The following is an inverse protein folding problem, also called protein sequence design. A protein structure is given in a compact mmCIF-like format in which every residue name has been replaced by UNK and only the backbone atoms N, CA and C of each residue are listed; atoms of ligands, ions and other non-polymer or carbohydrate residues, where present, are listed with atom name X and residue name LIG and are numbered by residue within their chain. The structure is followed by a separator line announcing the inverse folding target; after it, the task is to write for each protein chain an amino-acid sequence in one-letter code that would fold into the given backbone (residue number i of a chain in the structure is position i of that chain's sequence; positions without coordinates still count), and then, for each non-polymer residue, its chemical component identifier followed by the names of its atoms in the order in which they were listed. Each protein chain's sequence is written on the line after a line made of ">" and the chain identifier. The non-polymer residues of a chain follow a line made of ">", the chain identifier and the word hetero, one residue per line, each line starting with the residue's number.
data_IF_828791960120
#
_entry.id   IF_828791960120
#
_cell.length_a   1.000
_cell.length_b   1.000
_cell.length_c   1.000
_cell.angle_alpha   90.00
_cell.angle_beta   90.00
_cell.angle_gamma   90.00
#
_symmetry.space_group_name_H-M   'P 1'
#
loop_
_entity.id
_entity.type
_entity.pdbx_description
1 polymer ?
#
# COMPACT_ATOMS: atom_id res chain seq x y z
N UNK A 1 -9.16 -32.43 -29.53
CA UNK A 1 -10.62 -32.70 -29.51
C UNK A 1 -11.34 -32.12 -28.91
N UNK A 2 -12.34 -30.42 -28.74
CA UNK A 2 -12.74 -30.09 -27.33
C UNK A 2 -13.95 -30.62 -27.03
N UNK A 3 -13.96 -31.23 -25.96
CA UNK A 3 -15.55 -31.94 -25.28
C UNK A 3 -17.00 -30.86 -25.78
N UNK A 4 -18.00 -31.16 -26.29
CA UNK A 4 -19.03 -30.63 -26.46
C UNK A 4 -19.49 -30.31 -24.71
N UNK A 5 -18.79 -30.65 -23.59
CA UNK A 5 -19.01 -30.25 -22.82
C UNK A 5 -18.65 -28.47 -22.32
N UNK A 6 -17.53 -28.41 -23.09
CA UNK A 6 -17.01 -27.36 -23.08
C UNK A 6 -17.46 -26.00 -23.39
N UNK A 7 -18.19 -27.01 -25.21
CA UNK A 7 -18.75 -25.10 -25.93
C UNK A 7 -20.35 -25.23 -25.23
N UNK A 8 -20.88 -26.09 -24.50
CA UNK A 8 -21.92 -25.67 -23.46
C UNK A 8 -21.94 -24.87 -22.42
N UNK A 9 -20.67 -25.11 -21.72
CA UNK A 9 -20.59 -23.52 -20.79
C UNK A 9 -20.24 -22.62 -21.42
N UNK A 10 -19.64 -22.69 -22.62
CA UNK A 10 -19.18 -20.92 -23.69
C UNK A 10 -20.65 -20.36 -24.09
N UNK A 11 -21.65 -21.29 -24.34
CA UNK A 11 -22.97 -20.96 -24.93
C UNK A 11 -23.70 -20.02 -23.76
N UNK A 12 -23.45 -21.09 -22.72
CA UNK A 12 -24.03 -20.24 -21.20
C UNK A 12 -23.89 -19.20 -20.38
N UNK A 13 -22.36 -18.66 -21.23
CA UNK A 13 -22.13 -17.66 -20.20
C UNK A 13 -22.47 -16.40 -21.10
N UNK A 14 -23.21 -16.47 -22.55
CA UNK A 14 -23.19 -14.96 -23.69
C UNK A 14 -24.48 -14.90 -23.37
N UNK A 15 -25.51 -15.29 -22.52
CA UNK A 15 -27.26 -15.38 -22.86
C UNK A 15 -27.33 -14.40 -21.28
N UNK A 16 -26.48 -13.94 -20.01
CA UNK A 16 -26.80 -13.53 -19.22
C UNK A 16 -26.53 -11.95 -18.94
N UNK A 17 -26.29 -11.42 -20.13
CA UNK A 17 -26.22 -9.98 -19.58
C UNK A 17 -27.12 -9.04 -19.96
N UNK A 18 -28.19 -8.96 -18.69
CA UNK A 18 -29.33 -8.30 -18.89
C UNK A 18 -28.90 -7.76 -17.35
N UNK A 19 -29.50 -6.04 -17.13
CA UNK A 19 -28.69 -5.59 -16.05
C UNK A 19 -29.53 -5.69 -14.91
N UNK A 20 -29.15 -6.66 -14.37
CA UNK A 20 -29.29 -6.62 -13.02
C UNK A 20 -29.35 -5.78 -11.93
N UNK A 21 -30.40 -4.94 -10.63
CA UNK A 21 -29.99 -3.90 -9.92
C UNK A 21 -28.84 -4.57 -9.10
N UNK A 22 -27.64 -3.45 -8.77
CA UNK A 22 -26.58 -3.78 -7.87
C UNK A 22 -26.69 -4.76 -6.92
N UNK A 23 -26.57 -6.02 -6.89
CA UNK A 23 -26.65 -6.58 -5.89
C UNK A 23 -25.13 -5.93 -5.01
N UNK A 24 -25.09 -5.96 -3.47
CA UNK A 24 -23.80 -5.61 -3.13
C UNK A 24 -23.43 -6.74 -2.79
N UNK A 25 -22.37 -7.16 -3.36
CA UNK A 25 -21.57 -7.92 -3.82
C UNK A 25 -21.05 -8.07 -2.21
N UNK A 26 -21.10 -9.28 -1.48
CA UNK A 26 -20.45 -9.66 -0.29
C UNK A 26 -19.00 -9.26 0.02
N UNK A 27 -18.40 -8.72 0.67
CA UNK A 27 -16.93 -8.09 0.29
C UNK A 27 -15.76 -9.43 0.05
N UNK A 28 -15.22 -9.29 -0.96
CA UNK A 28 -13.97 -9.79 -1.38
C UNK A 28 -13.75 -10.39 -0.48
N UNK A 29 -13.72 -11.66 0.36
CA UNK A 29 -12.25 -12.29 1.26
C UNK A 29 -10.72 -11.94 1.09
N UNK A 30 -10.55 -11.37 -0.18
CA UNK A 30 -9.77 -11.00 -0.41
C UNK A 30 -9.05 -9.46 -0.02
N UNK A 31 -10.32 -8.96 0.39
CA UNK A 31 -10.11 -7.51 0.61
C UNK A 31 -9.88 -7.32 2.30
N UNK A 32 -10.35 -8.24 3.21
CA UNK A 32 -9.96 -8.64 4.76
C UNK A 32 -8.62 -8.79 5.11
N UNK A 33 -7.75 -9.37 4.73
CA UNK A 33 -6.59 -9.26 4.61
C UNK A 33 -5.70 -7.77 4.81
N UNK A 34 -5.92 -6.91 3.71
CA UNK A 34 -5.60 -6.15 3.10
C UNK A 34 -6.15 -5.05 4.28
N UNK A 35 -7.36 -4.95 4.38
CA UNK A 35 -7.57 -3.55 5.72
C UNK A 35 -7.26 -4.32 7.17
N UNK A 36 -6.81 -5.57 7.66
CA UNK A 36 -6.29 -5.50 8.69
C UNK A 36 -4.89 -5.22 8.77
N UNK A 37 -4.05 -5.38 7.29
CA UNK A 37 -3.21 -4.45 7.11
C UNK A 37 -2.76 -2.74 7.56
N UNK A 38 -3.91 -2.08 6.88
CA UNK A 38 -4.03 -1.00 7.61
C UNK A 38 -4.65 -0.45 9.15
N UNK A 39 -5.29 -1.65 9.78
CA UNK A 39 -5.74 -1.42 10.88
C UNK A 39 -4.66 -1.68 12.04
N UNK A 40 -3.61 -2.42 11.48
CA UNK A 40 -2.48 -2.99 12.48
C UNK A 40 -1.24 -3.17 11.69
N UNK A 41 -0.07 -2.56 12.72
CA UNK A 41 1.21 -2.73 12.24
C UNK A 41 1.60 -1.51 12.57
N UNK A 42 3.05 -1.37 11.67
CA UNK A 42 4.07 0.17 12.50
C UNK A 42 3.15 1.22 11.63
N UNK A 43 3.06 2.15 12.17
CA UNK A 43 2.67 3.48 11.69
C UNK A 43 0.57 3.57 11.95
N UNK A 44 0.26 2.53 12.50
CA UNK A 44 -0.66 2.45 12.93
C UNK A 44 -0.71 3.78 14.28
N UNK A 45 -0.72 5.20 14.43
CA UNK A 45 -1.03 6.02 15.34
C UNK A 45 -1.70 7.24 15.69
N UNK A 46 -2.26 7.49 16.47
CA UNK A 46 -3.28 8.33 16.85
C UNK A 46 -2.50 9.28 17.20
N UNK A 47 -2.88 10.53 16.44
CA UNK A 47 -2.43 12.03 16.55
C UNK A 47 -2.88 12.69 17.39
N UNK A 48 -2.43 13.80 17.93
CA UNK A 48 -2.86 14.85 18.55
C UNK A 48 -3.95 15.85 17.73
N UNK A 49 -5.07 16.41 18.26
CA UNK A 49 -6.01 17.34 17.95
C UNK A 49 -5.15 18.18 17.43
N UNK A 50 -3.74 18.80 17.35
CA UNK A 50 -3.19 19.94 16.92
C UNK A 50 -2.77 19.92 15.75
N UNK A 51 -2.91 18.87 15.31
CA UNK A 51 -2.34 18.78 13.83
C UNK A 51 -3.65 18.77 12.81
N UNK A 52 -2.98 19.76 12.00
CA UNK A 52 -4.49 19.77 10.73
C UNK A 52 -3.95 19.12 9.69
N UNK A 53 -2.63 19.30 9.12
CA UNK A 53 -2.29 18.79 7.54
C UNK A 53 -1.04 18.03 7.67
N UNK A 54 -0.69 17.09 6.87
CA UNK A 54 0.02 16.57 6.97
C UNK A 54 0.62 16.86 5.32
N UNK A 55 1.91 17.25 4.60
CA UNK A 55 1.84 17.32 3.42
C UNK A 55 3.82 16.35 2.99
N UNK A 56 3.75 15.50 2.47
CA UNK A 56 4.75 14.86 2.04
C UNK A 56 4.89 15.25 1.04
N UNK A 57 6.21 15.62 0.54
CA UNK A 57 7.21 15.79 -1.31
C UNK A 57 8.14 15.03 -1.33
N UNK A 58 8.38 14.26 -2.40
CA UNK A 58 9.68 13.62 -2.78
C UNK A 58 9.29 13.43 -4.35
N UNK A 59 10.45 12.79 -4.95
CA UNK A 59 10.72 12.55 -6.52
C UNK A 59 9.96 10.89 -6.86
N UNK A 60 9.82 11.06 -7.78
CA UNK A 60 8.89 9.63 -8.67
C UNK A 60 9.80 8.87 -8.73
N UNK A 61 11.12 9.39 -9.00
CA UNK A 61 11.77 7.61 -8.97
C UNK A 61 12.73 7.56 -7.80
N UNK A 62 13.47 6.58 -7.42
CA UNK A 62 13.98 5.67 -6.80
C UNK A 62 15.32 5.88 -6.40
N UNK A 63 16.22 7.22 -7.12
CA UNK A 63 17.58 7.26 -7.29
C UNK A 63 17.32 8.05 -5.81
N UNK A 64 18.69 8.71 -5.52
CA UNK A 64 19.28 9.87 -4.82
C UNK A 64 18.30 9.80 -3.22
N UNK A 65 18.13 8.54 -2.94
CA UNK A 65 17.17 8.02 -1.50
C UNK A 65 15.66 8.38 -1.46
N UNK A 66 15.47 8.43 -2.31
CA UNK A 66 13.63 8.50 -2.30
C UNK A 66 12.85 7.56 -2.03
N UNK A 67 13.44 6.26 -1.83
CA UNK A 67 13.14 5.00 -1.18
C UNK A 67 12.01 5.36 -0.19
N UNK A 68 13.12 5.38 0.69
CA UNK A 68 12.10 5.66 2.21
C UNK A 68 11.01 6.18 2.25
N UNK A 69 10.52 7.74 1.66
CA UNK A 69 9.61 8.42 1.44
C UNK A 69 7.91 7.62 0.90
N UNK A 70 8.71 7.08 -0.20
CA UNK A 70 7.87 6.19 -1.13
C UNK A 70 7.64 4.89 -0.56
N UNK A 71 8.22 4.35 0.48
CA UNK A 71 7.49 2.93 1.07
C UNK A 71 6.96 3.90 2.69
N UNK A 72 7.45 4.64 3.26
CA UNK A 72 6.17 5.68 4.05
C UNK A 72 4.93 5.73 3.56
N UNK A 73 5.19 6.61 2.55
CA UNK A 73 3.83 6.61 1.73
C UNK A 73 2.33 5.49 1.54
N UNK A 74 3.12 4.31 1.06
CA UNK A 74 2.63 2.90 0.42
C UNK A 74 2.35 2.54 1.70
N UNK A 75 2.99 2.45 2.99
CA UNK A 75 2.99 1.30 3.68
C UNK A 75 2.31 1.95 5.22
N UNK A 76 2.76 3.31 6.09
CA UNK A 76 2.68 3.25 6.90
C UNK A 76 1.64 4.97 6.78
N UNK A 77 1.74 5.43 6.11
CA UNK A 77 0.65 6.22 5.69
C UNK A 77 -1.23 6.40 6.00
N UNK A 78 -1.50 5.49 4.82
CA UNK A 78 -2.49 4.98 4.83
C UNK A 78 -2.95 4.23 6.04
N UNK A 79 -2.40 3.70 7.16
CA UNK A 79 -2.24 3.36 8.39
C UNK A 79 -2.50 4.85 8.92
N UNK A 80 -2.02 5.40 9.52
CA UNK A 80 -2.10 6.54 9.85
C UNK A 80 -3.50 7.75 9.35
N UNK A 81 -3.56 7.32 8.25
CA UNK A 81 -5.04 7.83 7.84
C UNK A 81 -6.23 7.37 8.06
N UNK A 82 -6.44 6.21 8.13
CA UNK A 82 -7.17 5.45 8.80
C UNK A 82 -7.68 5.86 10.66
N UNK A 83 -6.54 5.56 11.13
CA UNK A 83 -7.09 5.97 12.54
C UNK A 83 -7.24 7.52 12.52
N UNK A 84 -6.64 8.67 12.26
CA UNK A 84 -6.79 9.78 11.90
C UNK A 84 -7.86 10.55 10.61
N UNK A 85 -9.12 10.62 10.34
CA UNK A 85 -9.69 10.51 8.96
C UNK A 85 -9.75 12.09 9.01
N UNK A 86 -9.40 13.32 10.16
CA UNK A 86 -9.92 14.39 10.26
C UNK A 86 -8.78 15.11 9.88
N UNK A 87 -7.75 14.42 9.86
CA UNK A 87 -6.21 15.49 9.39
C UNK A 87 -5.88 14.83 7.72
N UNK A 88 -6.12 16.20 7.16
CA UNK A 88 -5.80 16.35 5.73
C UNK A 88 -4.23 15.49 5.28
N UNK A 89 -4.40 14.61 4.40
CA UNK A 89 -3.18 13.96 4.15
C UNK A 89 -2.62 14.50 2.65
N UNK A 90 -1.14 14.75 2.23
CA UNK A 90 -1.03 15.33 0.75
C UNK A 90 0.02 15.01 0.66
N UNK A 91 -0.07 14.30 -1.00
CA UNK A 91 1.15 13.56 -1.61
C UNK A 91 1.43 14.36 -3.06
N UNK A 92 2.80 15.27 -2.88
CA UNK A 92 3.23 15.64 -3.68
C UNK A 92 4.43 14.85 -4.34
N UNK A 93 4.63 14.51 -5.81
CA UNK A 93 5.45 13.65 -6.22
C UNK A 93 5.82 14.52 -7.40
N UNK A 94 7.12 14.94 -7.21
CA UNK A 94 7.73 15.57 -8.44
C UNK A 94 8.71 15.25 -9.15
N UNK A 95 8.98 15.53 -10.62
CA UNK A 95 10.09 14.62 -11.59
C UNK A 95 11.26 14.89 -11.20
N UNK A 96 11.65 16.40 -10.44
CA UNK A 96 12.82 16.72 -10.19
C UNK A 96 13.48 15.58 -9.05
N UNK A 97 14.77 14.96 -9.47
CA UNK A 97 15.31 14.00 -8.56
C UNK A 97 16.25 14.32 -7.67
N UNK A 98 16.95 15.58 -7.93
CA UNK A 98 17.50 16.12 -6.98
C UNK A 98 16.98 17.49 -5.76
N UNK A 99 15.86 17.44 -5.93
CA UNK A 99 15.10 17.96 -5.27
C UNK A 99 14.89 17.41 -3.93
N UNK A 100 14.19 18.12 -3.24
CA UNK A 100 14.49 17.67 -1.60
C UNK A 100 13.19 16.74 -1.43
N UNK A 101 13.28 16.08 -0.61
CA UNK A 101 12.21 14.76 0.21
C UNK A 101 12.04 15.23 1.11
N UNK A 102 11.00 15.97 1.47
CA UNK A 102 10.53 16.67 3.07
C UNK A 102 9.10 16.24 3.03
N UNK A 103 8.70 16.11 4.60
CA UNK A 103 7.99 16.06 5.46
C UNK A 103 7.32 17.15 6.18
N UNK A 104 6.26 17.62 5.64
CA UNK A 104 5.71 18.63 6.78
C UNK A 104 4.39 18.92 7.30
N UNK A 105 4.69 19.02 8.49
CA UNK A 105 3.69 18.74 9.92
C UNK A 105 3.11 20.32 10.02
N UNK A 106 1.84 20.42 9.69
CA UNK A 106 1.03 22.05 9.87
C UNK A 106 0.27 21.42 11.46
N UNK A 107 0.93 22.09 12.43
CA UNK A 107 -0.11 22.76 13.80
C UNK A 107 -1.00 23.55 13.72
N UNK A 108 -2.13 23.12 14.38
CA UNK A 108 -3.15 24.35 14.40
C UNK A 108 -2.38 25.32 15.26
N UNK A 109 -3.17 26.94 15.06
CA UNK A 109 -2.52 27.91 15.89
C UNK A 109 -2.75 27.35 17.43
N UNK A 110 -1.79 27.69 17.99
CA UNK A 110 -2.47 27.59 20.00
C UNK A 110 -3.66 28.82 19.86
N UNK A 111 -4.65 27.72 21.21
CA UNK A 111 -5.25 29.13 21.77
C UNK A 111 -5.07 30.08 22.43
N UNK A 112 -4.16 31.32 22.11
CA UNK A 112 -4.38 32.60 22.37
C UNK A 112 -5.15 33.45 22.28
N UNK A 113 -5.89 34.12 23.35
CA UNK A 113 -6.82 34.49 23.99
C UNK A 113 -5.94 35.95 22.92
N UNK A 114 -7.07 36.74 22.48
CA UNK A 114 -7.03 38.15 22.03
C UNK A 114 -7.75 38.80 20.76
N UNK A 115 -8.85 38.86 20.72
CA UNK A 115 -10.00 40.36 20.16
C UNK A 115 -8.87 40.72 18.85
N UNK A 116 -9.94 41.38 18.05
CA UNK A 116 -9.39 42.39 16.97
C UNK A 116 -9.16 42.60 15.50
N UNK A 117 -10.46 42.61 14.60
CA UNK A 117 -10.10 43.15 13.40
C UNK A 117 -9.22 43.67 12.55
N UNK A 118 -9.35 43.66 11.48
CA UNK A 118 -9.70 44.40 10.11
C UNK A 118 -8.76 44.39 8.96
N UNK A 119 -8.72 43.97 7.81
CA UNK A 119 -9.03 44.61 6.24
C UNK A 119 -7.38 44.19 5.63
N UNK A 120 -7.02 43.22 4.53
CA UNK A 120 -6.79 43.95 3.48
C UNK A 120 -6.58 41.91 2.49
N UNK A 121 -7.00 42.04 0.99
CA UNK A 121 -7.47 41.22 0.50
C UNK A 121 -5.51 40.67 -0.33
N UNK A 122 -4.86 39.51 0.10
CA UNK A 122 -4.10 38.53 -0.60
C UNK A 122 -3.46 37.31 0.13
N UNK A 123 -3.85 36.16 -0.66
CA UNK A 123 -3.44 34.71 0.31
C UNK A 123 -3.42 34.62 1.50
N UNK A 124 -4.84 33.79 2.27
CA UNK A 124 -4.92 33.95 3.67
C UNK A 124 -4.41 32.71 3.65
N UNK A 125 -2.97 32.71 4.37
CA UNK A 125 -2.85 30.91 5.45
C UNK A 125 -2.48 31.66 6.61
N UNK A 126 -3.42 31.52 7.56
CA UNK A 126 -3.02 31.75 8.81
C UNK A 126 -1.89 31.47 8.92
N UNK A 127 -1.01 31.58 10.38
CA UNK A 127 -0.01 31.80 10.73
C UNK A 127 0.20 30.17 11.42
N UNK A 128 0.40 29.05 10.75
CA UNK A 128 -0.27 27.36 11.15
C UNK A 128 1.71 27.24 11.09
N UNK A 129 1.76 26.92 12.60
CA UNK A 129 3.29 26.41 12.58
C UNK A 129 3.53 25.19 12.09
N UNK A 130 4.50 25.49 11.39
CA UNK A 130 4.79 23.84 10.36
C UNK A 130 6.03 23.73 10.36
N UNK A 131 6.21 22.43 10.59
CA UNK A 131 7.16 22.04 10.73
C UNK A 131 8.05 21.12 10.19
N UNK A 132 8.89 21.30 8.95
CA UNK A 132 9.57 20.58 7.95
C UNK A 132 10.69 19.74 8.43
N UNK A 133 10.44 18.26 7.66
CA UNK A 133 11.56 17.54 7.84
C UNK A 133 12.10 16.81 7.02
N UNK A 134 13.62 17.31 6.61
CA UNK A 134 14.32 16.24 5.37
C UNK A 134 13.97 15.23 5.49
N UNK A 135 13.58 13.99 4.89
CA UNK A 135 13.65 12.79 4.88
C UNK A 135 13.95 12.20 3.59
N UNK A 136 14.82 12.76 2.76
CA UNK A 136 15.97 12.17 1.79
C UNK A 136 16.89 10.86 2.81
N UNK A 137 17.26 9.80 2.09
CA UNK A 137 18.32 8.94 2.38
C UNK A 137 17.57 8.05 3.55
N UNK A 138 16.77 8.39 4.40
CA UNK A 138 16.12 7.92 5.51
C UNK A 138 15.52 6.47 4.95
N UNK A 139 15.57 5.55 6.37
CA UNK A 139 14.50 4.51 5.65
C UNK A 139 13.14 4.52 6.54
N UNK A 140 11.79 4.15 6.42
CA UNK A 140 10.57 4.12 6.01
C UNK A 140 10.43 4.05 7.63
N UNK A 141 11.16 3.26 8.71
CA UNK A 141 10.61 3.22 10.58
C UNK A 141 11.76 4.29 10.51
N UNK A 142 12.61 5.05 10.41
CA UNK A 142 12.97 5.96 10.67
C UNK A 142 12.67 7.36 10.82
N UNK A 143 11.74 7.55 9.55
CA UNK A 143 10.72 8.80 9.03
C UNK A 143 9.48 8.69 10.10
N UNK A 144 8.99 7.61 10.53
CA UNK A 144 7.82 7.22 10.92
C UNK A 144 8.36 7.80 12.66
N UNK A 145 9.39 7.11 13.26
CA UNK A 145 9.97 7.92 14.38
C UNK A 145 9.97 9.58 14.23
N UNK A 146 10.68 9.40 13.61
CA UNK A 146 10.58 10.77 13.50
C UNK A 146 9.56 11.75 13.58
N UNK A 147 8.38 11.55 12.12
CA UNK A 147 7.15 11.56 12.78
C UNK A 147 6.32 11.85 14.16
N UNK A 148 6.56 10.22 14.54
CA UNK A 148 6.27 10.17 16.26
C UNK A 148 6.76 11.07 17.09
N UNK A 149 7.94 11.71 17.05
CA UNK A 149 8.85 12.33 17.92
C UNK A 149 8.18 13.83 17.96
N UNK A 150 8.42 13.82 16.57
CA UNK A 150 7.81 15.89 16.07
C UNK A 150 6.14 15.91 16.63
N UNK A 151 5.13 14.44 16.22
CA UNK A 151 4.27 15.01 16.57
C UNK A 151 3.43 14.19 18.34
N UNK A 152 4.62 13.92 18.99
CA UNK A 152 3.78 13.41 20.25
C UNK A 152 2.62 11.91 20.47
N UNK A 153 2.84 11.29 18.31
CA UNK A 153 1.87 10.52 18.21
C UNK A 153 1.86 9.21 18.94
N UNK A 154 0.51 8.22 20.04
CA UNK A 154 0.03 7.26 19.94
C UNK A 154 0.22 6.21 19.57
N UNK A 155 0.71 5.03 19.22
CA UNK A 155 0.86 4.07 19.01
C UNK A 155 -0.50 3.05 19.03
N UNK A 156 -1.50 2.99 18.45
CA UNK A 156 -2.25 1.87 18.61
C UNK A 156 -1.59 0.69 18.49
N UNK A 157 -2.28 -0.27 20.02
CA UNK A 157 -1.82 -1.43 19.90
C UNK A 157 -2.83 -2.38 19.83
N UNK A 158 -2.59 -3.48 19.27
CA UNK A 158 -3.49 -4.14 18.41
C UNK A 158 -4.35 -5.25 19.50
N UNK A 159 -5.74 -5.14 19.48
CA UNK A 159 -6.67 -5.66 20.48
C UNK A 159 -6.11 -7.39 20.08
N UNK A 160 -6.42 -8.07 21.25
CA UNK A 160 -6.64 -9.31 21.63
C UNK A 160 -7.11 -10.49 20.20
N UNK A 161 -8.14 -10.02 20.00
CA UNK A 161 -8.73 -10.34 18.49
C UNK A 161 -8.27 -9.96 16.95
N UNK A 162 -8.14 -9.00 17.21
CA UNK A 162 -7.27 -8.21 15.83
C UNK A 162 -6.04 -8.89 16.00
N UNK A 163 -5.36 -9.22 17.06
CA UNK A 163 -3.99 -10.23 16.91
C UNK A 163 -4.27 -11.76 16.67
N UNK A 164 -4.93 -12.42 16.77
CA UNK A 164 -5.64 -13.29 16.38
C UNK A 164 -6.16 -13.79 14.84
N UNK A 165 -6.27 -12.70 14.55
CA UNK A 165 -6.96 -12.58 13.12
C UNK A 165 -5.60 -12.29 12.11
N UNK A 166 -4.34 -11.64 13.31
CA UNK A 166 -2.62 -11.38 12.38
C UNK A 166 -2.30 -12.68 12.66
N UNK A 167 -2.70 -13.70 13.30
CA UNK A 167 -2.01 -15.10 13.05
C UNK A 167 -2.52 -15.84 11.92
N UNK A 168 -4.23 -15.80 12.54
CA UNK A 168 -4.29 -16.62 11.07
C UNK A 168 -4.39 -16.52 9.82
N UNK A 169 -4.13 -15.15 9.29
CA UNK A 169 -3.67 -14.68 7.86
C UNK A 169 -2.05 -15.24 7.98
N UNK A 170 -1.41 -14.97 9.05
CA UNK A 170 0.15 -15.50 9.15
C UNK A 170 0.28 -16.88 8.44
N UNK A 171 -0.48 -17.57 9.00
CA UNK A 171 -0.43 -19.09 8.99
C UNK A 171 -1.19 -19.68 7.51
N UNK A 172 -2.45 -18.60 6.66
CA UNK A 172 -2.43 -18.80 5.17
C UNK A 172 -1.63 -18.53 4.54
N UNK A 173 -0.56 -17.37 5.00
CA UNK A 173 0.58 -17.02 3.64
C UNK A 173 1.68 -18.27 3.98
N UNK A 174 1.67 -18.30 4.88
CA UNK A 174 3.06 -19.58 5.33
C UNK A 174 2.22 -21.26 4.67
N UNK A 175 1.15 -21.23 4.52
CA UNK A 175 0.64 -22.15 3.70
C UNK A 175 0.65 -22.21 2.06
N UNK A 176 0.44 -20.66 1.97
CA UNK A 176 0.78 -20.39 0.08
C UNK A 176 1.99 -19.91 -0.44
N UNK A 177 2.89 -19.80 0.30
CA UNK A 177 4.34 -19.79 0.29
C UNK A 177 4.81 -21.49 -0.01
N UNK A 178 4.60 -22.07 0.53
CA UNK A 178 4.77 -23.70 0.47
C UNK A 178 3.81 -24.43 -0.54
N UNK A 179 2.76 -23.86 -0.83
CA UNK A 179 2.16 -24.36 -2.05
C UNK A 179 2.66 -23.90 -3.52
N UNK A 180 3.13 -22.64 -3.05
CA UNK A 180 3.90 -21.92 -4.50
C UNK A 180 5.24 -22.52 -4.75
N UNK A 181 5.98 -23.24 -3.82
CA UNK A 181 7.08 -23.65 -3.79
C UNK A 181 7.13 -24.88 -4.20
N UNK A 182 6.10 -25.18 -3.75
CA UNK A 182 5.92 -27.38 -4.49
C UNK A 182 5.61 -27.36 -6.12
N UNK A 183 4.43 -26.06 -6.49
CA UNK A 183 4.00 -25.84 -7.50
C UNK A 183 5.23 -25.73 -8.31
N UNK A 184 6.12 -24.94 -8.05
CA UNK A 184 7.17 -24.41 -8.87
C UNK A 184 8.39 -25.48 -9.01
N UNK A 185 8.43 -26.35 -8.02
CA UNK A 185 9.08 -27.38 -8.78
C UNK A 185 8.84 -28.86 -10.04
N UNK A 186 7.42 -28.69 -9.66
CA UNK A 186 6.71 -29.58 -10.31
C UNK A 186 6.44 -29.05 -11.91
N UNK A 187 6.28 -27.74 -11.87
CA UNK A 187 6.69 -26.94 -13.31
C UNK A 187 8.27 -27.13 -13.80
N UNK A 188 8.95 -26.76 -12.67
CA UNK A 188 10.77 -26.93 -13.39
C UNK A 188 10.93 -28.74 -13.81
N UNK A 189 10.54 -29.37 -12.95
CA UNK A 189 10.49 -30.86 -13.12
C UNK A 189 9.87 -31.12 -15.12
N UNK A 190 8.37 -30.53 -15.02
CA UNK A 190 7.91 -31.04 -16.61
C UNK A 190 8.37 -30.04 -17.57
N UNK A 191 9.22 -28.67 -17.22
CA UNK A 191 9.98 -28.02 -18.09
C UNK A 191 11.50 -28.99 -18.77
N UNK A 192 12.17 -29.71 -17.77
CA UNK A 192 13.00 -30.48 -18.21
C UNK A 192 12.95 -31.34 -18.87
N UNK A 193 11.63 -32.39 -18.41
CA UNK A 193 11.45 -33.14 -19.10
C UNK A 193 10.98 -33.12 -20.86
N UNK A 194 9.94 -31.73 -20.94
CA UNK A 194 9.93 -31.07 -21.89
C UNK A 194 11.07 -30.88 -22.57
N UNK A 195 12.09 -30.33 -22.40
CA UNK A 195 13.08 -30.07 -22.74
C UNK A 195 13.85 -31.21 -23.24
N UNK A 196 14.27 -32.17 -22.71
CA UNK A 196 14.99 -33.59 -22.62
C UNK A 196 14.19 -34.06 -23.94
N UNK A 197 12.78 -34.22 -24.11
CA UNK A 197 12.34 -35.04 -24.88
C UNK A 197 11.75 -34.17 -26.36
N UNK A 198 12.60 -32.89 -26.32
CA UNK A 198 12.77 -31.79 -27.52
C UNK A 198 13.67 -32.19 -27.93
N UNK A 199 14.92 -31.96 -27.28
CA UNK A 199 16.18 -32.44 -27.98
C UNK A 199 16.76 -34.17 -28.41
N UNK A 200 15.79 -35.19 -28.28
CA UNK A 200 15.47 -36.21 -28.22
C UNK A 200 15.16 -36.72 -29.81
N UNK A 201 14.09 -35.57 -30.07
CA UNK A 201 13.22 -35.52 -30.46
C UNK A 201 14.26 -34.96 -32.28
N UNK A 202 14.27 -33.74 -31.77
CA UNK A 202 15.30 -32.97 -32.68
C UNK A 202 16.73 -34.08 -33.33
N UNK A 203 17.36 -34.56 -32.48
CA UNK A 203 18.71 -35.52 -32.81
C UNK A 203 18.49 -36.76 -33.20
N UNK A 204 17.38 -37.14 -33.66
CA UNK A 204 16.38 -38.47 -34.39
C UNK A 204 16.27 -37.93 -36.03
N UNK A 205 15.82 -36.27 -35.86
CA UNK A 205 15.21 -35.85 -37.73
C UNK A 205 16.71 -35.63 -37.99
N UNK A 206 17.46 -35.27 -37.08
CA UNK A 206 18.90 -35.11 -38.25
C UNK A 206 19.68 -36.29 -38.44
N UNK A 207 19.26 -36.95 -37.96
CA UNK A 207 20.10 -38.35 -37.90
C UNK A 207 19.48 -39.76 -39.36
N UNK A 208 18.61 -38.87 -39.60
CA UNK A 208 17.48 -39.54 -40.63
C UNK A 208 17.77 -38.95 -42.21
N UNK A 209 18.33 -37.69 -42.13
CA UNK A 209 18.77 -37.47 -43.24
C UNK A 209 20.33 -37.39 -44.10
#
# INVERSE_FOLDING_TARGET
>A
MVSVIQRMRKLKAVKSKASSPRQIQPPNPAALPQLLSIRLGPGAALLPKDIKRIHLSFATKLNDGHLGPRKFWRTHLPRLKYHNPAVSMTVNRTRDQAGPATLTVFFAPAPSESTSAATAPEEHVPAERAVAVDVKHMHEGEILARLMEVTGAVAVVATKEEEEELRVVGEERGRSERDKERTAEVKEDRRKRESLLALARGGREEARA
#
